data_IF_192231346758
#
_entry.id   IF_192231346758
#
_cell.length_a   1.000
_cell.length_b   1.000
_cell.length_c   1.000
_cell.angle_alpha   90.00
_cell.angle_beta   90.00
_cell.angle_gamma   90.00
#
_symmetry.space_group_name_H-M   'P 1'
#
loop_
_entity.id
_entity.type
_entity.pdbx_description
1 polymer ?
#
# COMPACT_ATOMS: atom_id res chain seq x y z
N UNK A 1 -29.88 8.08 8.27
CA UNK A 1 -28.64 8.50 8.32
C UNK A 1 -27.50 7.77 7.88
N UNK A 2 -26.39 8.03 7.62
CA UNK A 2 -25.09 7.46 8.04
C UNK A 2 -24.07 7.91 9.04
N UNK A 3 -24.21 7.16 9.59
CA UNK A 3 -23.05 7.31 10.81
C UNK A 3 -22.09 8.13 10.21
N UNK A 4 -21.97 9.47 10.81
CA UNK A 4 -20.69 9.93 11.10
C UNK A 4 -19.62 9.49 11.35
N UNK A 5 -18.20 9.52 10.68
CA UNK A 5 -17.47 8.74 11.45
C UNK A 5 -16.66 9.74 12.48
N UNK A 6 -16.46 9.34 14.09
CA UNK A 6 -16.29 9.92 15.30
C UNK A 6 -15.00 11.02 15.27
N UNK A 7 -14.88 12.12 14.98
CA UNK A 7 -13.76 12.94 14.16
C UNK A 7 -12.32 12.58 15.33
N UNK A 8 -11.85 11.74 16.30
CA UNK A 8 -11.15 10.89 16.62
C UNK A 8 -10.59 9.85 15.91
N UNK A 9 -11.37 9.07 15.69
CA UNK A 9 -11.69 7.91 14.55
C UNK A 9 -11.12 8.43 13.11
N UNK A 10 -11.77 9.16 12.29
CA UNK A 10 -10.96 9.86 11.15
C UNK A 10 -9.54 10.47 11.41
N UNK A 11 -8.87 10.91 12.18
CA UNK A 11 -7.92 11.96 12.66
C UNK A 11 -6.80 10.75 12.80
N UNK A 12 -6.78 9.55 13.81
CA UNK A 12 -6.20 8.24 13.92
C UNK A 12 -6.25 8.02 12.43
N UNK A 13 -6.95 7.30 11.70
CA UNK A 13 -6.80 6.42 10.41
C UNK A 13 -5.88 7.13 9.05
N UNK A 14 -5.94 8.67 9.33
CA UNK A 14 -5.59 9.73 8.47
C UNK A 14 -4.15 9.68 8.59
N UNK A 15 -3.46 9.97 10.04
CA UNK A 15 -2.21 9.54 10.37
C UNK A 15 -1.66 8.89 10.55
N UNK A 16 -1.83 7.43 10.53
CA UNK A 16 -1.66 5.72 10.26
C UNK A 16 -1.14 5.94 8.96
N UNK A 17 -2.68 6.79 7.96
CA UNK A 17 -1.78 6.23 6.53
C UNK A 17 -0.72 7.45 6.52
N UNK A 18 -1.22 8.29 6.64
CA UNK A 18 0.11 9.40 6.53
C UNK A 18 1.71 8.60 6.70
N UNK A 19 1.35 8.40 8.10
CA UNK A 19 2.55 7.90 8.63
C UNK A 19 3.20 6.67 7.60
N UNK A 20 2.66 5.91 7.55
CA UNK A 20 2.86 4.82 6.51
C UNK A 20 3.26 5.23 5.17
N UNK A 21 2.48 6.17 4.48
CA UNK A 21 3.12 6.64 3.41
C UNK A 21 4.96 7.65 3.65
N UNK A 22 4.68 8.46 4.36
CA UNK A 22 6.33 8.46 4.56
C UNK A 22 6.98 7.85 5.18
N UNK A 23 6.99 6.88 5.69
CA UNK A 23 7.82 5.71 5.65
C UNK A 23 8.47 4.64 4.59
N UNK A 24 7.50 4.95 3.47
CA UNK A 24 7.51 4.54 2.54
C UNK A 24 8.25 5.09 1.56
N UNK A 25 7.82 6.57 1.40
CA UNK A 25 8.34 8.06 0.67
C UNK A 25 9.48 7.71 0.89
N UNK A 26 10.06 8.06 2.60
CA UNK A 26 11.27 8.05 2.60
C UNK A 26 12.46 7.07 2.03
N UNK A 27 11.87 5.93 2.67
CA UNK A 27 12.97 4.11 1.56
C UNK A 27 13.12 4.45 -0.12
N UNK A 28 11.92 4.76 -0.57
CA UNK A 28 11.80 5.15 -1.96
C UNK A 28 12.36 6.27 -2.17
N UNK A 29 12.99 7.68 -1.52
CA UNK A 29 13.77 9.05 -1.89
C UNK A 29 14.93 8.35 -1.99
N UNK A 30 15.22 8.11 -0.58
CA UNK A 30 16.80 7.34 -0.26
C UNK A 30 17.09 6.12 -1.43
N UNK A 31 16.65 5.51 -1.73
CA UNK A 31 17.17 4.58 -3.17
C UNK A 31 16.95 4.80 -4.26
N UNK A 32 16.62 6.18 -4.53
CA UNK A 32 16.88 6.83 -5.84
C UNK A 32 17.97 7.89 -5.80
N UNK A 33 18.55 8.86 -4.31
CA UNK A 33 19.59 9.89 -4.01
C UNK A 33 21.02 8.28 -4.14
N UNK A 34 20.75 7.13 -3.61
CA UNK A 34 21.69 5.93 -4.06
C UNK A 34 21.83 5.48 -4.95
N UNK A 35 21.20 6.14 -6.40
CA UNK A 35 21.54 5.66 -7.50
C UNK A 35 20.95 4.29 -8.07
N UNK A 36 19.65 3.76 -7.07
CA UNK A 36 19.02 2.66 -7.22
C UNK A 36 18.77 2.63 -8.97
N UNK A 37 17.93 3.95 -9.36
CA UNK A 37 17.56 3.39 -10.87
C UNK A 37 19.09 3.35 -12.12
N UNK A 38 20.17 3.53 -11.62
CA UNK A 38 21.07 3.11 -12.21
C UNK A 38 21.51 1.57 -11.95
N UNK A 39 21.04 0.64 -11.04
CA UNK A 39 21.25 -0.23 -10.52
C UNK A 39 20.81 -1.10 -10.92
N UNK A 40 18.95 -0.66 -10.87
CA UNK A 40 18.07 -1.49 -11.21
C UNK A 40 17.48 -2.08 -12.51
N UNK A 41 17.25 -3.24 -13.27
CA UNK A 41 16.65 -3.28 -14.30
C UNK A 41 15.58 -2.36 -14.42
N UNK A 42 15.43 -2.05 -15.77
CA UNK A 42 14.55 -0.90 -16.62
C UNK A 42 13.16 -0.96 -15.98
N UNK A 43 12.68 -1.68 -15.96
CA UNK A 43 11.18 -1.68 -15.53
C UNK A 43 11.31 -2.02 -13.96
N UNK A 44 11.80 -2.53 -13.00
CA UNK A 44 12.05 -2.14 -11.70
C UNK A 44 12.59 -0.61 -11.46
N UNK A 45 13.46 -0.57 -11.99
CA UNK A 45 13.13 1.21 -12.40
C UNK A 45 12.02 1.84 -12.26
N UNK A 46 11.34 1.70 -13.18
CA UNK A 46 9.99 2.04 -13.87
C UNK A 46 9.02 2.20 -12.39
N UNK A 47 8.84 0.65 -12.13
CA UNK A 47 7.94 0.36 -10.44
C UNK A 47 8.51 1.23 -9.44
N UNK A 48 9.99 1.85 -8.80
CA UNK A 48 10.40 2.53 -8.22
C UNK A 48 10.00 3.94 -8.45
N UNK A 49 10.04 4.66 -9.53
CA UNK A 49 9.13 5.76 -9.96
C UNK A 49 7.73 5.79 -9.63
N UNK A 50 7.17 4.90 -9.80
CA UNK A 50 5.25 4.52 -9.98
C UNK A 50 5.65 4.84 -7.85
N UNK A 51 6.12 3.82 -7.35
CA UNK A 51 5.86 3.57 -6.41
C UNK A 51 6.08 4.94 -5.74
N UNK A 52 6.86 5.93 -6.16
CA UNK A 52 7.94 7.18 -5.50
C UNK A 52 6.20 8.24 -5.80
N UNK A 53 6.00 8.30 -6.80
CA UNK A 53 4.66 8.73 -7.12
C UNK A 53 3.40 8.60 -6.23
N UNK A 54 3.09 7.05 -6.34
CA UNK A 54 1.64 6.59 -5.43
C UNK A 54 1.86 6.87 -3.87
N UNK A 55 3.35 7.06 -3.62
CA UNK A 55 3.37 7.32 -1.78
C UNK A 55 3.32 8.71 -1.74
N UNK A 56 3.97 9.41 -2.53
CA UNK A 56 3.24 10.66 -2.53
C UNK A 56 1.81 11.16 -2.58
N UNK A 57 1.09 10.61 -3.15
CA UNK A 57 -0.42 10.97 -3.62
C UNK A 57 -0.95 10.75 -2.22
N UNK A 58 -0.49 8.76 -1.76
CA UNK A 58 -0.61 8.91 -0.76
C UNK A 58 -1.13 9.73 0.00
N UNK A 59 -0.11 9.92 0.62
CA UNK A 59 0.42 11.11 1.93
C UNK A 59 -0.24 12.12 1.66
N UNK A 60 -0.64 12.69 0.29
CA UNK A 60 -1.12 14.24 -0.12
C UNK A 60 -2.63 13.87 0.17
N UNK A 61 -3.35 12.50 -0.08
CA UNK A 61 -4.35 12.34 -0.13
C UNK A 61 -5.05 12.00 1.85
N UNK A 62 -3.95 11.24 2.29
CA UNK A 62 -4.14 11.42 3.93
C UNK A 62 -3.85 12.47 4.52
N UNK A 63 -3.50 13.49 4.26
CA UNK A 63 -2.69 14.75 4.93
C UNK A 63 -4.56 15.71 4.57
N UNK A 64 -4.93 15.86 3.37
CA UNK A 64 -6.09 16.47 3.10
C UNK A 64 -7.50 15.87 3.97
N UNK A 65 -7.59 14.24 3.59
CA UNK A 65 -8.48 13.48 4.34
C UNK A 65 -8.28 14.16 6.44
N UNK A 66 -7.44 14.26 6.31
CA UNK A 66 -7.14 14.38 8.27
C UNK A 66 -7.28 15.91 8.33
N UNK A 67 -7.08 16.57 7.30
CA UNK A 67 -7.29 18.33 7.50
C UNK A 67 -8.85 18.14 7.33
N UNK A 68 -9.53 18.11 6.05
CA UNK A 68 -11.05 18.46 5.94
C UNK A 68 -12.10 17.56 6.62
N UNK A 69 -11.43 16.12 7.40
CA UNK A 69 -11.94 15.15 7.79
C UNK A 69 -13.79 14.52 6.20
N UNK A 70 -13.50 14.72 5.83
CA UNK A 70 -14.38 14.69 4.58
C UNK A 70 -14.76 13.02 4.32
N UNK A 71 -15.72 12.24 4.34
CA UNK A 71 -15.34 10.72 4.14
C UNK A 71 -14.87 10.56 2.74
N UNK A 72 -15.34 11.57 1.73
CA UNK A 72 -14.95 11.24 0.47
C UNK A 72 -13.35 11.69 0.41
N UNK A 73 -12.89 12.29 0.62
CA UNK A 73 -11.34 12.29 0.71
C UNK A 73 -10.62 10.73 1.29
N UNK A 74 -11.22 10.46 2.54
CA UNK A 74 -10.93 8.97 2.82
C UNK A 74 -10.48 8.13 2.19
N UNK A 75 -12.16 8.15 1.37
CA UNK A 75 -12.30 7.19 0.13
C UNK A 75 -11.14 6.49 -1.15
N UNK A 76 -10.50 8.02 -1.16
CA UNK A 76 -9.24 8.59 -1.96
C UNK A 76 -8.26 7.74 -1.39
N UNK A 77 -7.87 8.28 -0.23
CA UNK A 77 -6.64 8.43 0.89
C UNK A 77 -6.62 6.78 0.68
N UNK A 78 -7.52 6.01 1.25
CA UNK A 78 -7.81 4.28 1.22
C UNK A 78 -7.19 3.48 -0.13
N UNK A 79 -7.82 4.31 -1.01
CA UNK A 79 -7.59 3.43 -2.83
C UNK A 79 -5.87 3.46 -2.66
N UNK A 80 -5.40 4.94 -2.98
CA UNK A 80 -3.97 4.87 -2.98
C UNK A 80 -3.08 4.59 -2.30
N UNK A 81 -3.92 4.61 -0.75
CA UNK A 81 -2.58 3.26 0.01
C UNK A 81 -2.78 2.08 0.36
N UNK A 82 -3.66 1.67 -0.56
CA UNK A 82 -4.51 -0.02 -0.85
C UNK A 82 -3.00 -0.18 -1.78
N UNK A 83 -2.87 1.16 -3.52
CA UNK A 83 -2.18 0.44 -4.36
C UNK A 83 -0.59 0.43 -3.96
N UNK A 84 -0.46 1.64 -2.66
CA UNK A 84 0.73 1.89 -2.43
C UNK A 84 1.40 0.35 -1.44
N UNK A 85 0.34 -0.03 -0.90
CA UNK A 85 0.88 -1.56 -0.24
C UNK A 85 0.95 -2.65 -1.31
N UNK A 86 0.29 -2.70 -2.42
CA UNK A 86 0.30 -3.85 -2.90
C UNK A 86 1.27 -3.69 -3.70
N UNK A 87 1.44 -2.82 -4.31
CA UNK A 87 3.27 -1.78 -5.13
C UNK A 87 4.26 -2.29 -4.42
N UNK A 88 4.40 -1.96 -2.75
CA UNK A 88 5.58 -1.89 -2.12
C UNK A 88 5.53 -3.75 -1.89
N UNK A 89 4.41 -4.55 -1.57
CA UNK A 89 4.41 -6.09 -1.47
C UNK A 89 5.14 -6.82 -2.65
N UNK A 90 4.69 -6.20 -3.62
CA UNK A 90 5.47 -6.65 -5.25
C UNK A 90 6.64 -6.75 -5.48
N UNK A 91 6.80 -5.71 -5.23
CA UNK A 91 8.71 -4.46 -5.33
C UNK A 91 9.71 -5.72 -4.04
N UNK A 92 8.86 -6.06 -2.85
CA UNK A 92 9.41 -6.73 -1.85
C UNK A 92 9.52 -8.35 -2.57
N UNK A 93 8.61 -9.17 -2.99
CA UNK A 93 8.50 -10.03 -4.23
C UNK A 93 9.81 -10.12 -4.85
N UNK A 94 9.57 -9.45 -5.92
CA UNK A 94 11.15 -9.22 -6.90
C UNK A 94 12.02 -8.89 -6.39
N UNK A 95 12.71 -8.03 -5.35
CA UNK A 95 13.76 -8.46 -4.59
C UNK A 95 13.91 -10.00 -4.42
N UNK A 96 13.31 -10.46 -3.54
CA UNK A 96 13.37 -11.45 -3.18
C UNK A 96 13.75 -12.78 -4.21
N UNK A 97 12.79 -12.61 -5.65
CA UNK A 97 13.04 -13.46 -6.60
C UNK A 97 14.09 -13.45 -7.15
N UNK A 98 14.89 -11.94 -7.11
CA UNK A 98 16.27 -11.44 -7.61
C UNK A 98 17.22 -12.21 -7.39
N UNK A 99 17.04 -12.71 -5.89
CA UNK A 99 18.02 -13.75 -4.86
C UNK A 99 17.69 -14.85 -5.64
N UNK A 100 17.02 -15.45 -6.26
CA UNK A 100 16.94 -16.82 -6.81
C UNK A 100 17.93 -17.59 -7.46
N UNK A 101 18.65 -17.77 -7.91
CA UNK A 101 19.54 -18.52 -8.99
C UNK A 101 18.58 -18.68 -10.18
N UNK A 102 17.69 -18.78 -10.50
CA UNK A 102 16.85 -18.61 -11.62
C UNK A 102 16.31 -17.49 -12.51
N UNK A 103 16.48 -16.47 -11.50
CA UNK A 103 15.88 -15.14 -11.80
C UNK A 103 16.73 -14.11 -11.30
N UNK A 104 18.46 -14.65 -11.50
CA UNK A 104 19.24 -13.77 -10.98
C UNK A 104 19.82 -12.36 -11.80
N UNK A 105 18.44 -12.14 -12.83
CA UNK A 105 18.65 -11.23 -13.74
C UNK A 105 17.70 -10.12 -13.88
N UNK A 106 16.35 -10.64 -12.43
CA UNK A 106 15.33 -10.07 -12.78
C UNK A 106 15.13 -8.59 -11.98
N UNK A 107 15.29 -8.19 -10.63
CA UNK A 107 15.71 -7.04 -9.74
C UNK A 107 17.33 -6.09 -10.36
N UNK A 108 18.06 -6.62 -10.45
CA UNK A 108 19.35 -5.62 -10.21
C UNK A 108 20.03 -6.11 -11.78
N UNK A 109 20.76 -5.15 -12.70
CA UNK A 109 21.41 -5.52 -13.73
C UNK A 109 22.41 -5.92 -13.06
N UNK A 110 22.87 -7.06 -13.84
CA UNK A 110 24.68 -7.82 -13.82
C UNK A 110 26.30 -7.48 -13.69
N UNK A 111 26.30 -6.61 -14.21
CA UNK A 111 27.08 -5.56 -14.42
C UNK A 111 27.30 -4.73 -12.74
N UNK A 112 26.22 -4.76 -12.30
CA UNK A 112 26.12 -3.81 -10.70
C UNK A 112 25.90 -5.27 -9.75
N UNK A 113 25.14 -6.70 -9.73
CA UNK A 113 25.24 -7.37 -9.27
C UNK A 113 26.65 -8.04 -8.11
N UNK A 114 27.42 -8.14 -8.73
CA UNK A 114 28.50 -8.44 -7.52
C UNK A 114 28.99 -7.12 -7.04
N UNK A 115 28.67 -5.87 -6.90
CA UNK A 115 28.48 -4.77 -6.47
C UNK A 115 27.69 -4.83 -4.80
N UNK A 116 26.82 -5.36 -5.80
CA UNK A 116 24.79 -5.43 -4.83
C UNK A 116 24.76 -7.15 -4.79
N UNK A 117 25.69 -7.80 -4.38
CA UNK A 117 25.52 -9.22 -3.19
C UNK A 117 25.30 -8.96 -2.09
N UNK A 118 24.62 -8.03 -1.64
CA UNK A 118 23.75 -7.57 -0.38
C UNK A 118 23.63 -9.19 -0.18
N UNK A 119 23.89 -9.52 1.83
CA UNK A 119 23.63 -10.34 1.69
C UNK A 119 22.32 -10.35 3.16
N UNK A 120 21.50 -10.95 3.41
CA UNK A 120 19.98 -10.79 3.49
C UNK A 120 20.04 -10.42 5.01
N UNK A 121 20.11 -9.03 5.30
CA UNK A 121 19.94 -8.36 6.71
C UNK A 121 18.60 -8.46 7.22
N UNK A 122 18.79 -8.96 8.42
CA UNK A 122 17.46 -8.83 9.53
C UNK A 122 16.70 -8.04 9.43
N UNK A 123 16.91 -6.61 9.53
CA UNK A 123 16.11 -5.07 9.70
C UNK A 123 15.90 -4.99 8.05
N UNK A 124 16.26 -5.07 7.33
CA UNK A 124 16.37 -4.91 5.87
C UNK A 124 15.08 -5.50 4.95
N UNK A 125 15.60 -6.89 4.90
CA UNK A 125 14.75 -8.08 3.89
C UNK A 125 13.35 -8.80 4.68
N UNK A 126 13.97 -8.92 5.95
CA UNK A 126 12.89 -9.16 6.45
C UNK A 126 11.85 -8.48 7.17
N UNK A 127 12.02 -7.52 7.61
CA UNK A 127 11.44 -6.28 8.05
C UNK A 127 10.57 -5.94 7.24
N UNK A 128 10.99 -5.64 6.36
CA UNK A 128 10.12 -5.07 4.76
C UNK A 128 9.36 -6.13 4.47
N UNK A 129 9.37 -7.34 4.66
CA UNK A 129 8.35 -8.32 3.98
C UNK A 129 7.59 -8.78 5.14
N UNK A 130 7.92 -8.99 6.05
CA UNK A 130 6.65 -9.30 7.17
C UNK A 130 5.87 -7.96 7.22
N UNK A 131 5.98 -6.14 7.38
CA UNK A 131 5.14 -5.10 6.96
C UNK A 131 4.44 -5.29 5.86
N UNK A 132 5.46 -6.01 4.33
CA UNK A 132 4.37 -5.98 3.37
C UNK A 132 3.34 -7.45 2.97
N UNK A 133 3.58 -7.90 3.79
CA UNK A 133 2.53 -9.22 4.33
C UNK A 133 1.79 -8.86 4.73
N UNK A 134 2.05 -8.14 6.57
CA UNK A 134 0.99 -7.72 7.37
C UNK A 134 -0.11 -6.66 6.27
N UNK A 135 0.37 -5.90 5.89
CA UNK A 135 0.00 -4.69 4.40
C UNK A 135 -1.14 -5.12 4.09
N UNK A 136 -0.67 -6.26 3.19
CA UNK A 136 -1.49 -7.07 2.26
C UNK A 136 -2.91 -7.82 2.83
N UNK A 137 -2.32 -8.53 3.55
CA UNK A 137 -3.36 -9.34 4.69
C UNK A 137 -4.26 -7.72 5.33
N UNK A 138 -3.90 -7.02 5.51
CA UNK A 138 -5.00 -5.58 5.93
C UNK A 138 -5.83 -5.10 4.88
N UNK A 139 -5.24 -4.65 4.08
CA UNK A 139 -6.06 -4.38 2.69
C UNK A 139 -6.88 -5.62 2.09
N UNK A 140 -6.89 -7.17 2.11
CA UNK A 140 -8.05 -7.65 2.31
C UNK A 140 -8.79 -7.94 3.06
N UNK A 141 -8.90 -8.12 4.29
CA UNK A 141 -9.36 -8.04 5.49
C UNK A 141 -10.12 -6.73 5.23
N UNK A 142 -9.86 -5.56 4.96
CA UNK A 142 -10.76 -4.26 4.78
C UNK A 142 -11.45 -4.36 3.67
N UNK A 143 -10.99 -5.00 2.62
CA UNK A 143 -12.04 -5.23 1.13
C UNK A 143 -13.19 -6.43 1.52
N UNK A 144 -12.69 -7.56 2.23
CA UNK A 144 -14.01 -8.69 2.79
C UNK A 144 -14.71 -8.36 3.32
N UNK A 145 -14.44 -7.42 4.65
CA UNK A 145 -15.43 -6.21 5.38
C UNK A 145 -16.14 -5.43 4.40
N UNK A 146 -15.97 -4.71 3.18
CA UNK A 146 -16.62 -3.90 2.81
C UNK A 146 -17.46 -4.38 2.28
N UNK A 147 -17.03 -5.83 1.22
CA UNK A 147 -17.76 -6.78 0.53
C UNK A 147 -19.21 -7.60 1.42
N UNK A 148 -18.89 -8.11 2.25
CA UNK A 148 -19.48 -8.33 3.55
C UNK A 148 -20.80 -7.61 3.55
N UNK A 149 -20.46 -6.12 4.30
CA UNK A 149 -21.62 -5.08 4.97
C UNK A 149 -22.23 -4.78 2.89
N UNK A 150 -21.59 -4.80 1.86
CA UNK A 150 -22.23 -4.23 0.39
C UNK A 150 -23.65 -5.70 0.30
N UNK A 151 -23.04 -6.77 0.69
CA UNK A 151 -24.31 -7.90 0.70
C UNK A 151 -25.39 -8.09 1.63
N UNK A 152 -24.96 -7.92 2.45
CA UNK A 152 -25.81 -7.20 3.36
C UNK A 152 -26.70 -6.44 3.66
N UNK A 153 -26.31 -5.14 3.00
CA UNK A 153 -27.08 -4.14 2.53
C UNK A 153 -27.90 -3.90 1.18
N UNK A 154 -27.22 -5.30 0.53
CA UNK A 154 -28.25 -5.35 -0.94
C UNK A 154 -29.23 -6.54 -0.50
N UNK A 155 -29.16 -7.55 0.15
CA UNK A 155 -30.50 -8.74 0.89
C UNK A 155 -31.07 -8.05 1.70
N UNK A 156 -30.95 -6.97 3.01
CA UNK A 156 -31.91 -5.96 3.25
C UNK A 156 -32.96 -5.35 2.25
N UNK A 157 -32.34 -4.53 1.48
CA UNK A 157 -33.20 -3.94 0.65
C UNK A 157 -34.02 -4.93 -0.56
N UNK A 158 -34.14 -5.96 -0.63
CA UNK A 158 -34.44 -7.48 -1.61
C UNK A 158 -35.70 -7.96 -0.40
N UNK A 159 -35.96 -7.48 1.16
CA UNK A 159 -36.93 -8.19 1.49
C UNK A 159 -38.17 -6.77 1.36
N UNK A 160 -39.10 -7.41 0.97
CA UNK A 160 -40.29 -6.89 0.36
C UNK A 160 -41.40 -6.03 1.82
N UNK A 161 -41.86 -5.09 1.82
CA UNK A 161 -42.38 -4.37 2.78
C UNK A 161 -43.68 -4.85 3.48
N UNK A 162 -43.96 -6.00 3.52
CA UNK A 162 -45.16 -7.24 4.07
C UNK A 162 -45.46 -6.93 5.57
N UNK A 163 -44.43 -6.38 6.11
CA UNK A 163 -45.00 -6.14 7.58
C UNK A 163 -45.37 -4.53 7.91
N UNK A 164 -45.85 -3.71 6.96
CA UNK A 164 -46.51 -2.56 6.94
C UNK A 164 -47.99 -2.32 7.28
N UNK A 165 -48.60 -4.07 6.63
CA UNK A 165 -49.98 -3.80 6.87
C UNK A 165 -50.83 -5.19 7.39
N UNK A 166 -49.90 -5.27 8.64
CA UNK A 166 -50.61 -6.45 9.63
C UNK A 166 -50.05 -5.37 11.37
#
# INVERSE_FOLDING_TARGET
MADEPRPDRTRRYAGLLALGATILLYRTVTMVVEGALAILTAWVGALTVLELVIDLVTLVAALRWASSRAAAHGAVALRWGAAATILHALRVLIFALGRAPAWLNFDVRPEHRAAHAARWTWGQVYFASTLSVLGVIGVLVIWWIRRARAARRAGLASRPRERAER
#
